data_IF_038409161160
#
_entry.id   IF_038409161160
#
_cell.length_a   1.000
_cell.length_b   1.000
_cell.length_c   1.000
_cell.angle_alpha   90.00
_cell.angle_beta   90.00
_cell.angle_gamma   90.00
#
_symmetry.space_group_name_H-M   'P 1'
#
loop_
_entity.id
_entity.type
_entity.pdbx_description
1 polymer ?
#
# COMPACT_ATOMS: atom_id res chain seq x y z
N UNK A 1 -26.03 2.30 17.86
CA UNK A 1 -24.58 2.19 17.41
C UNK A 1 -24.14 2.64 16.43
N UNK A 2 -24.77 3.07 15.29
CA UNK A 2 -23.78 2.97 13.80
C UNK A 2 -23.28 4.70 13.68
N UNK A 3 -23.72 5.50 14.73
CA UNK A 3 -22.89 7.02 14.87
C UNK A 3 -21.49 6.96 16.08
N UNK A 4 -21.93 5.58 16.94
CA UNK A 4 -20.98 5.84 17.87
C UNK A 4 -19.79 4.89 17.15
N UNK A 5 -20.16 4.16 15.91
CA UNK A 5 -18.93 3.28 15.32
C UNK A 5 -18.30 4.03 14.52
N UNK A 6 -18.93 5.57 13.81
CA UNK A 6 -18.23 6.46 12.40
C UNK A 6 -17.46 6.97 13.39
N UNK A 7 -17.90 7.83 14.87
CA UNK A 7 -17.43 8.24 15.57
C UNK A 7 -15.78 8.06 16.10
N UNK A 8 -15.38 6.35 16.30
CA UNK A 8 -14.82 6.10 16.59
C UNK A 8 -13.79 5.86 15.53
N UNK A 9 -14.44 5.71 14.49
CA UNK A 9 -13.86 5.15 12.75
C UNK A 9 -13.06 6.40 12.67
N UNK A 10 -13.89 7.64 12.34
CA UNK A 10 -13.24 8.77 11.83
C UNK A 10 -12.12 9.37 13.06
N UNK A 11 -12.38 9.10 14.43
CA UNK A 11 -11.40 10.02 14.83
C UNK A 11 -9.73 8.56 15.23
N UNK A 12 -9.65 7.61 14.86
CA UNK A 12 -8.99 6.49 14.67
C UNK A 12 -8.16 6.86 13.13
N UNK A 13 -8.77 6.98 12.23
CA UNK A 13 -8.64 7.41 11.13
C UNK A 13 -7.34 9.00 11.23
N UNK A 14 -7.58 9.27 12.07
CA UNK A 14 -6.90 10.64 12.48
C UNK A 14 -5.62 10.32 12.98
N UNK A 15 -5.02 8.95 13.17
CA UNK A 15 -4.13 8.43 13.96
C UNK A 15 -3.75 9.21 15.55
N UNK A 16 -4.24 9.04 16.20
CA UNK A 16 -4.20 10.04 17.72
C UNK A 16 -3.16 9.45 18.27
N UNK A 17 -2.35 10.40 18.81
CA UNK A 17 -0.72 9.57 19.18
C UNK A 17 -1.38 9.15 21.00
N UNK A 18 -2.06 9.77 21.68
CA UNK A 18 -2.43 9.02 23.07
C UNK A 18 -3.74 8.82 23.53
N UNK A 19 -4.35 8.17 24.33
CA UNK A 19 -5.75 8.14 24.55
C UNK A 19 -6.87 9.03 25.10
N UNK A 20 -5.40 10.11 25.86
CA UNK A 20 -6.33 12.03 26.18
C UNK A 20 -6.43 12.52 24.79
N UNK A 21 -5.75 12.26 23.91
CA UNK A 21 -6.31 12.88 22.70
C UNK A 21 -7.08 12.13 21.64
N UNK A 22 -7.40 10.84 21.96
CA UNK A 22 -8.51 10.01 21.27
C UNK A 22 -9.99 10.76 21.79
N UNK A 23 -9.98 10.25 23.42
CA UNK A 23 -11.15 10.99 23.89
C UNK A 23 -11.74 12.43 23.35
N UNK A 24 -10.74 13.40 23.76
CA UNK A 24 -10.60 14.87 23.10
C UNK A 24 -11.65 15.02 21.87
N UNK A 25 -11.28 13.76 21.23
CA UNK A 25 -11.51 13.90 19.52
C UNK A 25 -12.56 13.31 19.60
N UNK A 26 -13.10 12.23 20.14
CA UNK A 26 -14.22 11.49 20.24
C UNK A 26 -15.40 11.96 20.73
N UNK A 27 -15.12 12.72 21.89
CA UNK A 27 -16.03 13.83 22.52
C UNK A 27 -16.32 14.68 21.99
N UNK A 28 -15.20 15.90 21.28
CA UNK A 28 -15.66 17.02 20.17
C UNK A 28 -16.76 16.79 19.20
N UNK A 29 -16.50 15.52 18.50
CA UNK A 29 -17.25 14.68 17.16
C UNK A 29 -18.90 14.28 18.02
N UNK A 30 -19.21 14.98 18.92
CA UNK A 30 -20.46 15.10 18.90
C UNK A 30 -21.45 14.62 17.61
N UNK A 31 -23.01 13.74 18.65
CA UNK A 31 -23.90 13.79 17.47
C UNK A 31 -24.16 14.63 16.38
N UNK A 32 -24.38 15.98 17.07
CA UNK A 32 -24.80 17.14 15.59
C UNK A 32 -23.60 17.10 14.69
N UNK A 33 -22.36 16.89 14.76
CA UNK A 33 -21.35 17.30 13.90
C UNK A 33 -21.27 16.18 13.11
N UNK A 34 -21.54 14.69 13.84
CA UNK A 34 -21.79 13.51 12.37
C UNK A 34 -22.81 13.89 11.72
N UNK A 35 -23.81 14.47 12.19
CA UNK A 35 -25.20 14.69 11.57
C UNK A 35 -24.58 15.73 10.37
N UNK A 36 -23.97 16.61 10.59
CA UNK A 36 -23.45 17.57 9.84
C UNK A 36 -22.18 17.19 8.71
N UNK A 37 -21.27 16.58 9.07
CA UNK A 37 -20.61 16.03 8.34
C UNK A 37 -21.22 15.13 7.33
N UNK A 38 -22.19 14.33 7.84
CA UNK A 38 -23.12 13.36 6.76
C UNK A 38 -23.64 14.27 5.58
N UNK A 39 -24.02 15.86 6.41
CA UNK A 39 -25.05 16.30 5.24
C UNK A 39 -24.16 17.34 4.33
N UNK A 40 -22.95 17.51 4.67
CA UNK A 40 -21.99 17.98 3.90
C UNK A 40 -21.51 17.03 2.45
N UNK A 41 -21.33 15.48 3.11
CA UNK A 41 -20.40 14.61 2.58
C UNK A 41 -21.87 14.36 1.29
N UNK A 42 -23.16 14.44 1.72
CA UNK A 42 -23.66 14.26 0.68
C UNK A 42 -24.14 15.04 -0.09
N UNK A 43 -24.34 16.58 -0.14
CA UNK A 43 -24.16 17.71 -0.84
C UNK A 43 -23.11 17.48 -1.57
N UNK A 44 -21.68 17.72 -1.45
CA UNK A 44 -20.18 17.03 -1.57
C UNK A 44 -20.72 16.16 -3.20
N UNK A 45 -20.88 14.78 -2.45
CA UNK A 45 -21.16 13.83 -3.78
C UNK A 45 -22.11 14.55 -4.59
N UNK A 46 -23.18 14.80 -4.20
CA UNK A 46 -24.30 15.39 -5.28
C UNK A 46 -23.65 16.32 -6.69
N UNK A 47 -22.93 17.04 -5.83
CA UNK A 47 -22.26 18.24 -6.55
C UNK A 47 -21.32 17.40 -7.86
N UNK A 48 -20.18 16.25 -7.20
CA UNK A 48 -19.63 15.57 -7.65
C UNK A 48 -20.10 14.65 -8.49
N UNK A 49 -21.49 14.48 -8.81
CA UNK A 49 -21.56 13.32 -9.89
C UNK A 49 -22.69 14.30 -10.80
N UNK A 50 -22.62 15.42 -10.75
CA UNK A 50 -23.38 16.81 -11.61
C UNK A 50 -22.66 16.22 -12.99
N UNK A 51 -23.89 15.88 -13.99
CA UNK A 51 -23.41 15.51 -15.50
C UNK A 51 -21.70 16.04 -16.00
N UNK A 52 -21.58 17.57 -15.80
CA UNK A 52 -20.25 18.48 -16.44
C UNK A 52 -18.99 17.71 -15.71
N UNK A 53 -19.63 17.73 -14.28
CA UNK A 53 -18.31 17.17 -13.07
C UNK A 53 -17.86 15.94 -14.14
N UNK A 54 -18.37 15.01 -14.39
CA UNK A 54 -18.44 13.29 -14.25
C UNK A 54 -17.69 13.56 -16.16
N UNK A 55 -18.13 14.19 -16.59
CA UNK A 55 -17.70 14.36 -18.08
C UNK A 55 -16.64 14.62 -18.17
N UNK A 56 -16.20 15.78 -17.06
CA UNK A 56 -14.70 16.31 -16.81
C UNK A 56 -14.05 15.55 -16.45
N UNK A 57 -14.07 14.48 -15.19
CA UNK A 57 -13.42 13.37 -15.23
C UNK A 57 -12.95 12.40 -15.77
N UNK A 58 -13.82 12.18 -16.59
CA UNK A 58 -13.85 11.13 -17.98
C UNK A 58 -12.94 11.26 -18.85
N UNK A 59 -12.72 12.82 -18.95
CA UNK A 59 -11.73 13.63 -20.11
C UNK A 59 -10.47 13.60 -19.02
N UNK A 60 -9.82 13.76 -17.90
CA UNK A 60 -9.40 13.82 -17.45
C UNK A 60 -8.59 12.34 -16.64
N UNK A 61 -9.55 11.21 -16.78
CA UNK A 61 -8.99 9.93 -16.46
C UNK A 61 -7.86 9.48 -17.11
N UNK A 62 -7.69 9.63 -18.39
CA UNK A 62 -6.52 9.60 -19.40
C UNK A 62 -5.55 9.61 -18.53
N UNK A 63 -4.94 11.33 -18.64
CA UNK A 63 -4.07 12.02 -18.00
C UNK A 63 -3.21 11.41 -16.21
N UNK A 64 -4.20 11.08 -15.64
CA UNK A 64 -4.05 11.36 -14.43
C UNK A 64 -4.03 9.32 -14.26
N UNK A 65 -4.35 8.60 -14.53
CA UNK A 65 -3.83 7.20 -14.78
C UNK A 65 -2.39 7.20 -15.42
N UNK A 66 -1.73 7.96 -16.46
CA UNK A 66 -0.41 7.85 -17.12
C UNK A 66 0.46 8.45 -16.20
N UNK A 67 -0.45 9.80 -15.11
CA UNK A 67 0.94 10.43 -13.68
C UNK A 67 0.52 9.20 -12.84
N UNK A 68 -0.26 8.77 -12.68
CA UNK A 68 -0.27 6.94 -11.49
C UNK A 68 0.95 6.50 -12.43
N UNK A 69 1.05 5.95 -13.44
CA UNK A 69 1.83 5.25 -13.92
C UNK A 69 3.19 5.36 -13.77
N UNK A 70 3.29 6.53 -14.29
CA UNK A 70 5.00 7.46 -14.09
C UNK A 70 5.22 7.37 -12.73
N UNK A 71 4.58 7.79 -11.86
CA UNK A 71 4.74 7.49 -10.29
C UNK A 71 5.29 6.13 -9.61
N UNK A 72 4.38 5.15 -10.06
CA UNK A 72 4.88 3.80 -9.91
C UNK A 72 5.66 3.42 -10.79
N UNK A 73 6.16 3.35 -11.20
CA UNK A 73 7.54 3.25 -12.31
C UNK A 73 8.44 3.69 -11.62
N UNK A 74 8.89 4.93 -11.23
CA UNK A 74 9.44 5.87 -10.34
C UNK A 74 9.66 5.13 -8.82
N UNK A 75 8.75 4.62 -8.64
CA UNK A 75 9.27 3.95 -7.17
C UNK A 75 9.64 2.38 -7.30
N UNK A 76 8.94 1.79 -8.27
CA UNK A 76 9.98 0.63 -8.72
C UNK A 76 11.36 0.94 -9.37
N UNK A 77 11.92 1.74 -9.65
CA UNK A 77 13.21 2.23 -9.84
C UNK A 77 13.95 2.77 -8.69
N UNK A 78 13.26 3.41 -7.95
CA UNK A 78 13.73 3.40 -6.62
C UNK A 78 14.05 1.99 -5.82
N UNK A 79 13.23 1.47 -5.49
CA UNK A 79 13.43 -0.05 -5.19
C UNK A 79 12.56 -0.37 -3.96
N UNK A 80 12.74 -1.46 -3.23
CA UNK A 80 12.39 -1.89 -1.95
C UNK A 80 12.87 -3.06 -1.42
N UNK A 81 12.96 -3.05 -0.08
CA UNK A 81 13.33 -4.04 0.49
C UNK A 81 12.23 -5.09 0.94
N UNK A 82 12.97 -6.30 0.87
CA UNK A 82 11.92 -7.34 0.97
C UNK A 82 12.47 -8.33 2.07
N UNK A 83 11.56 -8.62 2.87
CA UNK A 83 11.81 -9.59 3.78
C UNK A 83 11.86 -11.41 3.21
N UNK A 84 13.38 -11.97 3.37
CA UNK A 84 13.53 -13.17 3.06
C UNK A 84 12.37 -14.52 3.59
N UNK A 85 11.88 -14.77 2.61
CA UNK A 85 11.11 -15.88 3.80
C UNK A 85 11.58 -17.07 3.80
N UNK A 86 11.83 -17.60 5.40
CA UNK A 86 12.65 -18.30 5.71
C UNK A 86 11.71 -19.37 6.57
N UNK A 87 11.66 -20.92 6.44
CA UNK A 87 11.41 -21.77 7.91
C UNK A 87 11.90 -21.69 9.01
N UNK A 88 13.17 -20.87 9.53
CA UNK A 88 13.97 -20.80 10.32
C UNK A 88 13.62 -19.59 11.08
N UNK A 89 13.22 -19.40 12.01
CA UNK A 89 13.13 -18.04 12.97
C UNK A 89 14.18 -16.94 12.68
N UNK A 90 15.02 -17.28 13.38
CA UNK A 90 16.47 -16.60 13.70
C UNK A 90 17.26 -15.87 12.77
N UNK A 91 17.37 -15.69 11.46
CA UNK A 91 18.12 -14.22 10.84
C UNK A 91 16.92 -13.73 9.78
N UNK A 92 16.31 -12.50 10.41
CA UNK A 92 15.94 -11.84 9.52
C UNK A 92 16.72 -10.98 8.44
N UNK A 93 16.65 -11.82 7.07
CA UNK A 93 18.01 -11.66 6.19
C UNK A 93 16.83 -10.54 5.01
N UNK A 94 17.27 -9.51 5.10
CA UNK A 94 16.72 -8.47 3.83
C UNK A 94 17.26 -8.91 2.73
N UNK A 95 16.77 -8.78 1.61
CA UNK A 95 16.80 -8.59 -0.06
C UNK A 95 16.81 -7.21 -0.65
N UNK A 96 17.35 -6.79 -1.29
CA UNK A 96 16.50 -5.66 -1.93
C UNK A 96 16.62 -5.42 -3.41
N UNK A 97 14.99 -5.17 -4.39
CA UNK A 97 14.71 -5.51 -5.38
C UNK A 97 14.91 -3.96 -6.09
N UNK A 98 15.35 -3.43 -7.29
CA UNK A 98 14.82 -2.29 -8.28
C UNK A 98 14.64 -2.35 -9.83
N UNK A 99 13.59 -1.20 -10.14
CA UNK A 99 13.62 -1.59 -11.50
C UNK A 99 14.66 -1.01 -12.37
N UNK A 100 15.47 -0.72 -13.34
CA UNK A 100 16.61 -0.19 -14.02
C UNK A 100 15.10 1.40 -14.41
N UNK A 101 16.82 1.77 -14.97
CA UNK A 101 15.89 3.16 -15.20
C UNK A 101 15.00 3.51 -16.73
N UNK A 102 15.78 2.48 -17.21
CA UNK A 102 15.15 2.16 -18.71
C UNK A 102 13.47 1.18 -18.91
N UNK A 103 13.06 0.96 -17.44
CA UNK A 103 12.36 -0.02 -17.31
C UNK A 103 12.43 -1.44 -18.13
N UNK A 104 13.37 -2.21 -17.96
CA UNK A 104 13.47 -3.52 -18.78
C UNK A 104 14.40 -4.51 -17.99
N UNK A 105 14.70 -4.41 -16.81
CA UNK A 105 15.18 -5.20 -15.77
C UNK A 105 14.96 -4.87 -14.60
N UNK A 106 14.59 -5.79 -13.98
CA UNK A 106 14.89 -5.44 -12.39
C UNK A 106 15.97 -6.46 -11.73
N UNK A 107 16.79 -5.92 -10.67
CA UNK A 107 17.88 -5.94 -10.76
C UNK A 107 17.73 -6.36 -9.22
N UNK A 108 18.27 -7.43 -8.42
CA UNK A 108 17.89 -7.73 -6.67
C UNK A 108 19.27 -8.34 -6.78
N UNK A 109 19.58 -8.39 -4.94
CA UNK A 109 20.25 -9.40 -4.30
C UNK A 109 19.86 -9.20 -3.01
N UNK A 110 20.94 -9.91 -2.08
CA UNK A 110 20.32 -10.22 -0.31
C UNK A 110 21.53 -8.91 0.21
N UNK A 111 20.79 -8.20 0.80
CA UNK A 111 21.13 -6.89 1.76
C UNK A 111 21.30 -7.63 3.31
N UNK A 112 22.92 -6.85 3.88
CA UNK A 112 22.90 -6.99 5.51
C UNK A 112 22.15 -6.08 6.62
N UNK A 113 21.96 -4.95 5.96
CA UNK A 113 21.07 -3.53 6.56
C UNK A 113 19.93 -2.96 6.16
N UNK A 114 19.04 -2.96 6.90
CA UNK A 114 18.00 -1.44 6.88
C UNK A 114 18.20 -0.59 5.99
N UNK A 115 18.97 0.12 6.13
CA UNK A 115 19.58 1.77 6.13
C UNK A 115 19.80 1.53 4.78
N UNK A 116 20.36 0.28 3.82
CA UNK A 116 21.51 0.99 3.14
C UNK A 116 20.19 0.81 1.37
N UNK A 117 20.59 1.42 1.17
CA UNK A 117 20.09 1.80 -0.96
C UNK A 117 20.71 1.15 -2.02
N UNK A 118 21.18 -0.10 -1.73
CA UNK A 118 22.19 -0.50 -2.73
C UNK A 118 22.16 0.21 -3.80
N UNK A 119 23.58 0.18 -5.05
CA UNK A 119 23.61 0.75 -5.94
C UNK A 119 22.89 -0.01 -6.93
N UNK A 120 22.43 -0.22 -8.01
CA UNK A 120 22.10 -0.91 -9.37
C UNK A 120 23.10 -1.67 -9.49
N UNK A 121 24.52 -1.71 -9.41
CA UNK A 121 25.71 -2.30 -9.86
C UNK A 121 26.16 -2.97 -8.22
N UNK A 122 25.88 -3.32 -7.63
CA UNK A 122 26.00 -3.69 -5.87
C UNK A 122 24.97 -4.97 -6.20
N UNK A 123 23.96 -4.92 -7.06
CA UNK A 123 22.77 -6.05 -7.28
C UNK A 123 22.97 -6.82 -8.66
N UNK A 124 23.62 -7.76 -7.73
CA UNK A 124 24.36 -9.58 -8.85
C UNK A 124 22.84 -9.78 -10.17
N UNK A 125 21.85 -9.98 -9.27
CA UNK A 125 20.76 -11.20 -9.57
C UNK A 125 19.98 -9.87 -10.92
N UNK A 126 19.47 -10.25 -11.98
CA UNK A 126 18.84 -9.65 -12.99
C UNK A 126 17.74 -10.59 -13.73
N UNK A 127 16.59 -10.16 -13.45
CA UNK A 127 15.34 -10.32 -14.13
C UNK A 127 14.64 -9.64 -15.81
N UNK A 128 14.74 -9.95 -16.81
CA UNK A 128 14.59 -9.28 -17.78
C UNK A 128 12.71 -8.88 -17.90
N UNK A 129 12.26 -7.76 -17.66
CA UNK A 129 11.07 -7.25 -17.27
C UNK A 129 10.26 -8.32 -18.47
N UNK A 130 10.32 -8.09 -19.92
CA UNK A 130 10.13 -8.85 -20.49
C UNK A 130 9.37 -10.38 -20.74
N UNK A 131 10.64 -11.08 -19.63
CA UNK A 131 10.02 -12.61 -19.47
C UNK A 131 9.27 -12.54 -18.40
N UNK A 132 8.53 -11.71 -17.53
CA UNK A 132 7.92 -12.07 -16.43
C UNK A 132 6.50 -12.15 -17.29
N UNK A 133 6.04 -13.27 -16.93
CA UNK A 133 4.69 -14.02 -17.13
C UNK A 133 3.46 -13.70 -16.89
N UNK A 134 3.49 -13.23 -15.08
CA UNK A 134 2.48 -13.70 -14.05
C UNK A 134 3.24 -12.97 -12.74
N UNK A 135 1.89 -11.97 -12.30
CA UNK A 135 2.74 -11.66 -10.96
C UNK A 135 1.32 -12.43 -9.61
N UNK A 136 1.58 -13.12 -8.87
CA UNK A 136 0.72 -13.95 -7.88
C UNK A 136 0.86 -13.25 -6.70
N UNK A 137 -0.35 -13.03 -6.12
CA UNK A 137 0.07 -12.66 -4.20
C UNK A 137 -0.88 -13.95 -3.15
N UNK A 138 -0.98 -13.21 -2.22
CA UNK A 138 -1.48 -14.20 -1.13
C UNK A 138 -1.39 -16.14 -1.01
N UNK A 139 -2.16 -16.48 -1.71
CA UNK A 139 -2.48 -17.92 -1.22
C UNK A 139 -1.84 -19.01 -2.42
N UNK A 140 -1.78 -18.15 -3.30
CA UNK A 140 -1.23 -18.17 -4.78
C UNK A 140 -0.04 -18.53 -4.73
N UNK A 141 0.81 -17.91 -3.80
CA UNK A 141 2.30 -18.03 -3.61
C UNK A 141 2.72 -19.03 -3.27
N UNK A 142 3.60 -19.82 -4.45
CA UNK A 142 4.06 -20.83 -4.30
C UNK A 142 4.06 -21.01 -2.65
N UNK A 143 5.36 -20.48 -1.93
CA UNK A 143 6.33 -20.50 -0.53
C UNK A 143 5.10 -20.68 0.64
N UNK A 144 4.14 -20.02 0.18
CA UNK A 144 2.44 -20.27 0.93
C UNK A 144 1.76 -21.14 1.30
N UNK A 145 2.52 -22.81 0.14
CA UNK A 145 1.86 -23.99 -0.30
C UNK A 145 2.52 -24.92 0.84
N UNK A 146 3.70 -24.67 0.93
CA UNK A 146 4.52 -25.97 1.91
C UNK A 146 4.70 -25.23 3.59
N UNK A 147 4.22 -24.34 3.48
CA UNK A 147 3.88 -24.22 5.03
C UNK A 147 2.96 -24.88 5.43
N UNK A 148 1.97 -25.83 4.80
CA UNK A 148 0.80 -26.55 5.55
C UNK A 148 1.17 -27.71 6.05
N UNK A 149 2.30 -28.32 5.47
CA UNK A 149 3.22 -29.99 6.52
C UNK A 149 3.58 -29.72 7.70
N UNK A 150 3.68 -28.33 8.54
CA UNK A 150 4.46 -28.56 9.77
C UNK A 150 3.23 -28.05 10.63
N UNK A 151 1.95 -29.24 10.44
CA UNK A 151 1.37 -29.11 11.46
C UNK A 151 1.72 -29.89 12.90
N UNK A 152 2.77 -29.55 13.82
CA UNK A 152 2.80 -30.59 14.74
C UNK A 152 1.51 -31.41 15.24
N UNK A 153 1.71 -32.40 15.17
CA UNK A 153 0.53 -33.59 15.67
C UNK A 153 0.72 -32.98 17.19
N UNK A 154 -0.30 -32.94 17.81
CA UNK A 154 -0.97 -32.64 19.11
C UNK A 154 -0.45 -33.94 19.79
#
# INVERSE_FOLDING_TARGET
>A
MQVVREQITRTLSSKPTSLELFKNKVNALNYSEILKLRQTERLHQEETLAPPVLELKERLKPELLELIRQQRLNRLCHGTLFRKISSRRRQDKLWYCRLSPNHKVLHYGDVEGEKETPSIEALQEKIPVADIKNVVTGKDCPHMKENKGKQTKV
#
